data_IF_881328027736
#
_entry.id   IF_881328027736
#
_cell.length_a   1.000
_cell.length_b   1.000
_cell.length_c   1.000
_cell.angle_alpha   90.00
_cell.angle_beta   90.00
_cell.angle_gamma   90.00
#
_symmetry.space_group_name_H-M   'P 1'
#
loop_
_entity.id
_entity.type
_entity.pdbx_description
1 polymer ?
#
# COMPACT_ATOMS: atom_id res chain seq x y z
N UNK A 1 -14.21 -7.19 2.79
CA UNK A 1 -13.76 -8.59 2.87
C UNK A 1 -13.97 -9.52 1.52
N UNK A 2 -13.21 -10.31 1.47
CA UNK A 2 -13.15 -11.13 0.37
C UNK A 2 -12.95 -10.59 -1.49
N UNK A 3 -11.89 -11.04 -2.36
CA UNK A 3 -12.25 -11.75 -3.12
C UNK A 3 -10.58 -12.22 -3.60
N UNK A 4 -10.33 -13.95 -2.79
CA UNK A 4 -8.72 -14.15 -3.99
C UNK A 4 -9.15 -14.62 -4.86
N UNK A 5 -8.53 -14.09 -6.01
CA UNK A 5 -8.20 -14.97 -7.54
C UNK A 5 -7.31 -14.07 -8.51
N UNK A 6 -5.95 -14.31 -8.75
CA UNK A 6 -5.57 -14.10 -9.84
C UNK A 6 -4.81 -14.95 -10.55
N UNK A 7 -5.07 -15.81 -11.53
CA UNK A 7 -4.57 -16.35 -13.03
C UNK A 7 -5.04 -15.56 -14.29
N UNK A 8 -4.79 -14.38 -14.71
CA UNK A 8 -4.40 -14.13 -16.32
C UNK A 8 -5.30 -13.89 -17.47
N UNK A 9 -5.38 -12.70 -18.14
CA UNK A 9 -5.16 -12.41 -19.06
C UNK A 9 -4.90 -10.92 -19.42
N UNK A 10 -4.78 -10.89 -20.88
CA UNK A 10 -3.93 -9.65 -21.56
C UNK A 10 -5.17 -8.30 -21.15
N UNK A 11 -4.67 -7.11 -20.76
CA UNK A 11 -6.24 -6.60 -20.41
C UNK A 11 -6.69 -6.06 -19.50
N UNK A 12 -6.85 -7.36 -18.44
CA UNK A 12 -7.30 -7.51 -17.41
C UNK A 12 -6.60 -6.97 -16.11
N UNK A 13 -6.84 -5.51 -15.26
CA UNK A 13 -6.03 -5.31 -14.49
C UNK A 13 -6.37 -6.05 -13.31
N UNK A 14 -5.79 -6.69 -12.55
CA UNK A 14 -6.14 -7.93 -11.53
C UNK A 14 -6.33 -6.57 -10.57
N UNK A 15 -7.57 -6.37 -9.51
CA UNK A 15 -7.71 -6.14 -8.36
C UNK A 15 -6.92 -6.62 -7.10
N UNK A 16 -5.49 -5.74 -7.12
CA UNK A 16 -5.01 -6.00 -6.00
C UNK A 16 -5.35 -5.67 -4.60
N UNK A 17 -5.28 -6.62 -3.64
CA UNK A 17 -5.40 -5.71 -2.02
C UNK A 17 -4.74 -4.62 -1.65
N UNK A 18 -5.21 -3.70 -1.85
CA UNK A 18 -4.94 -2.07 -1.38
C UNK A 18 -4.97 -1.70 -0.25
N UNK A 19 -4.15 -1.32 0.74
CA UNK A 19 -4.50 -0.65 1.60
C UNK A 19 -3.67 0.90 2.10
N UNK A 20 -4.43 1.60 2.49
CA UNK A 20 -4.10 3.02 2.60
C UNK A 20 -4.18 3.66 3.85
N UNK A 21 -3.58 4.16 4.46
CA UNK A 21 -2.73 4.74 5.45
C UNK A 21 -2.72 5.89 6.02
N UNK A 22 -3.59 6.70 6.61
CA UNK A 22 -3.79 7.96 6.81
C UNK A 22 -2.72 8.48 8.45
N UNK A 23 -1.68 9.49 8.39
CA UNK A 23 -1.05 9.75 9.29
C UNK A 23 -2.15 10.10 10.12
N UNK A 24 -3.23 11.03 10.79
CA UNK A 24 -3.85 11.26 11.60
C UNK A 24 -4.17 10.21 12.33
N UNK A 25 -4.54 9.06 11.57
CA UNK A 25 -4.56 7.76 12.53
C UNK A 25 -3.65 6.62 12.76
N UNK A 26 -2.34 7.09 12.74
CA UNK A 26 -1.75 6.20 13.37
C UNK A 26 -1.03 7.06 13.82
N UNK A 27 -0.92 8.09 14.73
CA UNK A 27 -0.43 8.53 16.38
C UNK A 27 -1.47 7.91 16.94
N UNK A 28 -2.24 6.59 16.96
CA UNK A 28 -2.52 5.78 17.82
C UNK A 28 -1.67 4.47 17.92
N UNK A 29 -1.74 4.37 19.51
CA UNK A 29 -0.58 3.24 19.82
C UNK A 29 -0.98 1.94 19.04
N UNK A 30 -1.57 1.61 18.09
CA UNK A 30 -1.18 0.29 17.38
C UNK A 30 0.12 0.15 16.22
N UNK A 31 0.84 1.40 15.66
CA UNK A 31 1.41 0.90 14.50
C UNK A 31 2.99 1.22 15.34
N UNK A 32 3.24 1.62 16.63
CA UNK A 32 4.40 1.82 17.29
C UNK A 32 5.16 0.57 17.93
N UNK A 33 4.48 -0.58 17.42
CA UNK A 33 4.86 -2.05 18.16
C UNK A 33 5.28 -2.75 16.86
N UNK A 34 6.47 -2.03 17.05
CA UNK A 34 7.56 -3.06 15.49
C UNK A 34 7.66 -4.84 15.47
N UNK A 35 7.88 -4.60 14.60
CA UNK A 35 7.58 -6.02 13.90
C UNK A 35 5.95 -6.45 13.53
N UNK A 36 4.96 -5.86 14.05
CA UNK A 36 3.63 -6.68 13.94
C UNK A 36 3.10 -6.16 12.36
N UNK A 37 2.96 -4.83 12.01
CA UNK A 37 2.28 -4.66 10.91
C UNK A 37 2.90 -4.92 9.83
N UNK A 38 4.46 -5.28 9.51
CA UNK A 38 4.36 -6.31 8.43
C UNK A 38 3.83 -7.12 8.04
N UNK A 39 4.21 -8.12 9.74
CA UNK A 39 3.59 -9.38 9.26
C UNK A 39 1.79 -9.92 9.27
N UNK A 40 1.36 -8.60 9.35
CA UNK A 40 -0.28 -8.45 9.74
C UNK A 40 -0.96 -8.25 7.88
N UNK A 41 0.56 -7.29 7.11
CA UNK A 41 0.04 -7.04 5.93
C UNK A 41 0.13 -8.68 5.30
N UNK A 42 1.19 -9.37 5.12
CA UNK A 42 1.57 -10.60 5.09
C UNK A 42 0.19 -11.65 5.01
N UNK A 43 0.03 -11.71 6.19
CA UNK A 43 -1.38 -12.39 6.41
C UNK A 43 -2.60 -12.25 6.24
N UNK A 44 -2.75 -10.88 6.00
CA UNK A 44 -3.69 -10.34 4.81
C UNK A 44 -3.95 -10.56 3.96
N UNK A 45 -2.30 -10.99 2.96
CA UNK A 45 -1.94 -10.83 1.55
C UNK A 45 -2.17 -9.98 1.22
N UNK A 46 -2.32 -8.36 1.42
CA UNK A 46 -2.24 -7.15 1.16
C UNK A 46 -1.49 -7.27 0.23
N UNK A 47 -1.13 -6.60 -1.25
CA UNK A 47 -0.36 -6.79 -2.37
C UNK A 47 0.16 -5.33 -2.36
N UNK A 48 -0.69 -4.03 -1.83
CA UNK A 48 0.06 -2.87 -1.74
C UNK A 48 -0.19 -1.87 -0.71
N UNK A 49 0.60 -1.18 -0.04
CA UNK A 49 0.56 -0.35 1.26
C UNK A 49 0.88 1.03 0.65
N UNK A 50 -0.07 1.84 0.57
CA UNK A 50 0.05 3.24 0.19
C UNK A 50 -0.36 4.10 1.78
N UNK A 51 0.90 5.20 1.68
CA UNK A 51 0.58 6.30 2.99
C UNK A 51 1.22 7.17 2.55
N UNK A 52 0.70 8.17 3.54
CA UNK A 52 1.20 9.70 3.22
C UNK A 52 2.56 9.92 4.44
N UNK A 53 2.89 9.04 4.87
CA UNK A 53 4.34 9.58 5.71
C UNK A 53 5.53 8.54 4.92
N UNK A 54 6.79 9.08 4.61
CA UNK A 54 8.34 8.73 4.28
C UNK A 54 8.66 7.18 4.16
N UNK A 55 7.91 6.12 5.80
CA UNK A 55 8.13 5.13 6.02
C UNK A 55 7.32 4.74 6.75
N UNK A 56 6.81 3.10 6.11
CA UNK A 56 5.54 2.39 7.17
C UNK A 56 6.25 2.12 8.86
N UNK A 57 7.94 2.28 9.05
CA UNK A 57 8.41 2.66 10.16
C UNK A 57 9.73 3.29 10.60
N UNK A 58 9.54 4.45 11.27
CA UNK A 58 10.61 5.46 11.76
C UNK A 58 11.72 4.57 12.35
N UNK A 59 11.78 3.59 12.98
CA UNK A 59 12.81 3.56 14.00
C UNK A 59 13.55 1.65 13.04
N UNK A 60 12.59 0.80 12.67
CA UNK A 60 12.74 -0.07 12.21
C UNK A 60 12.22 -0.35 10.64
N UNK A 61 12.48 0.49 9.72
CA UNK A 61 11.84 0.89 8.55
C UNK A 61 12.69 -0.17 7.24
N UNK A 62 14.12 -0.19 7.45
CA UNK A 62 14.76 -1.22 6.40
C UNK A 62 13.99 -2.73 6.86
N UNK A 63 13.83 -2.98 8.38
CA UNK A 63 13.36 -4.55 8.68
C UNK A 63 12.22 -4.56 8.14
N UNK A 64 11.28 -3.71 8.10
CA UNK A 64 9.74 -3.43 7.89
C UNK A 64 9.46 -3.83 5.86
N UNK A 65 10.87 -2.87 4.98
CA UNK A 65 10.79 -2.46 3.94
C UNK A 65 10.93 -4.20 2.85
N UNK A 66 11.73 -4.62 3.33
CA UNK A 66 12.22 -5.47 3.41
C UNK A 66 11.50 -6.89 3.76
N UNK A 67 11.04 -7.05 4.50
CA UNK A 67 9.70 -8.29 5.06
C UNK A 67 8.78 -8.03 3.70
N UNK A 68 8.06 -6.87 3.86
CA UNK A 68 7.12 -6.72 2.89
C UNK A 68 7.39 -6.70 1.47
N UNK A 69 8.59 -6.25 1.23
CA UNK A 69 9.17 -6.54 -0.07
C UNK A 69 9.65 -7.38 -0.68
N UNK A 70 10.00 -8.81 -0.09
CA UNK A 70 10.19 -10.05 0.03
C UNK A 70 8.58 -10.64 -0.20
N UNK A 71 7.57 -10.49 0.46
CA UNK A 71 6.72 -10.72 0.35
C UNK A 71 5.54 -10.21 -1.06
N UNK A 72 6.50 -9.67 -1.81
CA UNK A 72 5.65 -9.69 -2.87
C UNK A 72 4.76 -8.11 -2.42
N UNK A 73 4.65 -7.46 -1.59
CA UNK A 73 3.63 -6.40 -1.24
C UNK A 73 4.57 -4.97 -1.34
N UNK A 74 3.85 -4.13 -2.32
CA UNK A 74 4.94 -2.92 -2.76
C UNK A 74 3.90 -1.82 -1.50
N UNK A 75 5.10 -0.76 -1.67
CA UNK A 75 4.88 0.44 -0.58
C UNK A 75 4.92 1.16 -1.80
N UNK A 76 4.07 2.29 -1.67
CA UNK A 76 3.70 3.49 -2.23
C UNK A 76 3.72 4.45 -0.81
N UNK A 77 4.52 5.74 -1.10
CA UNK A 77 4.89 6.56 0.37
C UNK A 77 4.75 8.30 -0.41
N UNK A 78 4.37 9.15 0.67
CA UNK A 78 4.64 10.51 0.34
C UNK A 78 3.04 10.47 -0.35
N UNK A 79 1.84 10.41 -0.60
CA UNK A 79 0.65 10.36 -1.04
C UNK A 79 0.08 11.46 -0.06
N UNK A 80 -0.96 12.35 -0.56
CA UNK A 80 -1.18 13.17 -0.47
C UNK A 80 -2.76 13.70 -0.88
N UNK A 81 -3.20 14.33 -0.17
CA UNK A 81 -5.51 14.60 -0.21
C UNK A 81 -5.92 13.37 -0.04
N UNK A 82 -4.68 12.43 1.20
CA UNK A 82 -5.66 11.99 1.79
C UNK A 82 -7.21 11.93 2.51
N UNK A 83 -7.71 13.15 3.44
CA UNK A 83 -8.73 13.85 3.48
C UNK A 83 -9.46 13.79 2.44
N UNK A 84 -9.69 13.59 1.48
CA UNK A 84 -10.60 13.43 0.16
C UNK A 84 -11.17 12.16 0.24
N UNK A 85 -10.46 11.32 0.53
CA UNK A 85 -10.36 9.92 0.34
C UNK A 85 -12.03 9.10 1.27
N UNK A 86 -13.13 8.40 1.15
CA UNK A 86 -13.98 8.32 1.98
C UNK A 86 -13.45 7.23 3.10
N UNK A 87 -14.06 7.00 4.03
CA UNK A 87 -13.13 6.06 5.73
C UNK A 87 -14.52 4.96 5.47
N UNK A 88 -13.88 3.84 5.69
CA UNK A 88 -14.81 2.78 5.37
C UNK A 88 -15.19 2.28 4.29
N UNK A 89 -14.69 2.58 2.98
CA UNK A 89 -15.31 2.44 2.28
C UNK A 89 -14.33 1.72 0.72
N UNK A 90 -14.61 1.22 0.25
CA UNK A 90 -13.93 0.76 -1.12
C UNK A 90 -13.92 1.64 -2.20
N UNK A 91 -12.54 1.91 -2.50
CA UNK A 91 -12.88 2.72 -3.81
C UNK A 91 -11.62 1.84 -4.76
N UNK A 92 -11.01 2.64 -5.81
CA UNK A 92 -10.12 1.84 -6.85
C UNK A 92 -8.83 2.95 -6.77
N UNK A 93 -7.81 2.46 -6.20
CA UNK A 93 -6.78 2.99 -6.06
C UNK A 93 -5.71 2.66 -7.45
N UNK A 94 -5.18 3.35 -8.14
CA UNK A 94 -3.90 3.61 -9.32
C UNK A 94 -2.67 4.04 -8.62
N UNK A 95 -1.48 3.14 -9.03
CA UNK A 95 -0.40 3.64 -8.54
C UNK A 95 0.37 3.63 -10.07
N UNK A 96 1.05 4.15 -10.54
CA UNK A 96 0.83 4.80 -12.26
C UNK A 96 2.72 5.46 -11.94
N UNK A 97 3.56 4.16 -12.39
CA UNK A 97 4.94 4.58 -12.13
C UNK A 97 5.50 4.76 -13.37
N UNK A 98 7.21 5.51 -13.62
CA UNK A 98 7.67 5.72 -14.75
C UNK A 98 7.83 4.06 -15.15
N UNK A 99 8.18 3.95 -16.78
CA UNK A 99 8.80 2.91 -16.63
C UNK A 99 10.36 3.11 -16.85
N UNK A 100 10.63 2.66 -16.25
CA UNK A 100 11.90 2.55 -15.42
C UNK A 100 12.98 1.58 -15.48
N UNK A 101 14.06 0.83 -15.89
CA UNK A 101 14.72 -0.73 -16.17
C UNK A 101 16.23 -0.63 -15.06
N UNK A 102 15.83 -1.60 -14.27
CA UNK A 102 16.86 -1.85 -13.29
C UNK A 102 17.18 -0.76 -12.15
N UNK A 103 15.99 -0.43 -11.68
CA UNK A 103 15.50 0.28 -10.57
C UNK A 103 14.73 -0.84 -9.51
N UNK A 104 15.18 -0.13 -8.25
CA UNK A 104 14.28 -0.61 -6.54
C UNK A 104 13.06 0.12 -6.96
N UNK A 105 12.80 1.35 -7.35
CA UNK A 105 11.47 1.96 -7.28
C UNK A 105 11.34 2.88 -8.53
N UNK A 106 10.16 3.71 -8.53
CA UNK A 106 9.84 4.83 -9.37
C UNK A 106 9.23 6.08 -8.72
N UNK A 107 9.39 7.11 -8.60
CA UNK A 107 7.97 8.37 -8.73
C UNK A 107 6.64 7.63 -9.24
N UNK A 108 5.83 7.86 -8.52
CA UNK A 108 4.16 7.20 -8.88
C UNK A 108 3.47 8.18 -9.47
N UNK A 109 2.51 8.28 -10.49
CA UNK A 109 1.12 9.14 -10.02
C UNK A 109 -0.14 8.64 -9.46
N UNK A 110 0.30 8.63 -8.23
CA UNK A 110 -1.18 7.91 -7.78
C UNK A 110 -2.43 8.83 -7.64
N UNK A 111 -3.79 7.97 -8.39
CA UNK A 111 -4.87 8.51 -8.35
C UNK A 111 -5.94 7.49 -7.57
N UNK A 112 -6.96 7.93 -7.24
CA UNK A 112 -7.86 7.24 -6.68
C UNK A 112 -9.40 7.30 -7.05
N UNK A 113 -9.67 6.61 -7.73
CA UNK A 113 -11.58 6.58 -8.56
C UNK A 113 -12.26 6.59 -6.94
N UNK A 114 -13.29 7.47 -7.17
CA UNK A 114 -14.38 7.11 -6.07
C UNK A 114 -15.87 6.83 -6.66
N UNK A 115 -16.13 5.66 -6.61
CA UNK A 115 -17.59 5.03 -7.31
C UNK A 115 -18.76 6.03 -6.95
N UNK A 116 -19.57 6.65 -7.61
CA UNK A 116 -20.81 7.73 -7.45
C UNK A 116 -22.17 7.25 -6.73
#
# INVERSE_FOLDING_TARGET
TEILRNRKGPGNVCPIRCVIIHSPLVQSTCYKAVNRPAQWFVEKKVGLVGMDMPTPNGEDWQYVHIKMLKAGILIVEGLTNMEQLPTGEVFTFYSLPLKLQGRDGSPVRAIAILDS
#
